data_IF_364197320462
#
_entry.id   IF_364197320462
#
_cell.length_a   1.000
_cell.length_b   1.000
_cell.length_c   1.000
_cell.angle_alpha   90.00
_cell.angle_beta   90.00
_cell.angle_gamma   90.00
#
_symmetry.space_group_name_H-M   'P 1'
#
loop_
_entity.id
_entity.type
_entity.pdbx_description
1 polymer ?
#
# COMPACT_ATOMS: atom_id res chain seq x y z
N UNK A 1 -4.90 5.72 -0.85
CA UNK A 1 -4.75 4.41 0.24
C UNK A 1 -5.11 4.05 1.64
N UNK A 2 -5.53 5.30 2.53
CA UNK A 2 -6.22 4.88 3.76
C UNK A 2 -7.87 4.29 3.50
N UNK A 3 -8.86 4.37 2.48
CA UNK A 3 -9.75 4.26 2.34
C UNK A 3 -9.55 2.86 1.92
N UNK A 4 -8.80 2.54 0.81
CA UNK A 4 -8.18 1.19 0.16
C UNK A 4 -8.25 -0.22 1.27
N UNK A 5 -7.57 0.24 2.43
CA UNK A 5 -7.39 0.06 3.67
C UNK A 5 -8.79 -0.59 4.28
N UNK A 6 -9.53 0.00 4.16
CA UNK A 6 -10.98 -0.14 4.69
C UNK A 6 -11.87 -1.47 3.83
N UNK A 7 -11.36 -0.45 2.31
CA UNK A 7 -12.06 -1.49 1.38
C UNK A 7 -12.18 -2.79 1.14
N UNK A 8 -10.71 -3.00 1.59
CA UNK A 8 -10.22 -4.38 1.23
C UNK A 8 -10.04 -4.94 2.68
N UNK A 9 -10.82 -4.89 4.02
CA UNK A 9 -10.40 -5.17 5.20
C UNK A 9 -9.09 -6.04 6.03
N UNK A 10 -8.54 -5.07 5.71
CA UNK A 10 -6.99 -4.87 6.01
C UNK A 10 -6.83 -4.65 7.39
N UNK A 11 -7.56 -3.72 8.00
CA UNK A 11 -7.78 -3.37 9.61
C UNK A 11 -7.72 -4.40 10.28
N UNK A 12 -6.60 -4.85 11.33
CA UNK A 12 -6.88 -6.02 12.47
C UNK A 12 -6.88 -5.36 13.34
N UNK A 13 -5.25 -5.35 14.43
CA UNK A 13 -4.99 -5.08 15.67
C UNK A 13 -4.20 -3.41 15.24
N UNK A 14 -4.02 -3.28 14.15
CA UNK A 14 -4.08 -1.74 13.54
C UNK A 14 -2.52 -1.43 13.54
N UNK A 15 -1.72 -1.96 14.82
CA UNK A 15 -0.25 -1.89 14.92
C UNK A 15 0.61 -1.23 13.80
N UNK A 16 0.42 -1.66 13.18
CA UNK A 16 1.39 -2.47 11.39
C UNK A 16 0.92 -1.20 10.35
N UNK A 17 -0.17 -0.78 10.79
CA UNK A 17 -0.89 0.03 9.91
C UNK A 17 -0.41 1.56 9.19
N UNK A 18 -0.11 2.14 9.88
CA UNK A 18 0.87 4.01 9.86
C UNK A 18 2.05 3.57 9.15
N UNK A 19 2.81 2.31 9.46
CA UNK A 19 4.30 1.91 8.89
C UNK A 19 3.63 1.31 7.40
N UNK A 20 2.54 0.62 7.35
CA UNK A 20 2.69 -0.23 5.66
C UNK A 20 1.91 0.87 4.96
N UNK A 21 1.44 1.86 5.46
CA UNK A 21 0.61 3.09 4.55
C UNK A 21 1.72 4.25 3.80
N UNK A 22 2.23 4.25 4.95
CA UNK A 22 3.06 5.25 4.14
C UNK A 22 4.52 4.66 3.66
N UNK A 23 4.65 3.68 3.79
CA UNK A 23 5.48 2.82 2.63
C UNK A 23 5.38 2.66 1.27
N UNK A 24 4.05 2.37 1.41
CA UNK A 24 2.94 2.12 -0.04
C UNK A 24 2.72 3.12 -0.15
N UNK A 25 2.25 4.50 -0.06
CA UNK A 25 2.60 5.30 -0.55
C UNK A 25 3.97 6.13 -0.86
N UNK A 26 5.21 6.00 -0.22
CA UNK A 26 6.27 6.25 -0.99
C UNK A 26 6.57 5.51 -2.48
N UNK A 27 6.30 3.81 -2.23
CA UNK A 27 6.71 2.96 -3.56
C UNK A 27 5.52 3.84 -4.44
N UNK A 28 4.06 3.82 -4.38
CA UNK A 28 3.39 4.22 -5.52
C UNK A 28 4.11 5.60 -6.26
N UNK A 29 4.23 6.53 -5.17
CA UNK A 29 5.48 7.69 -5.89
C UNK A 29 6.61 7.15 -6.55
N UNK A 30 7.45 6.57 -6.02
CA UNK A 30 8.68 5.94 -6.49
C UNK A 30 8.12 5.61 -8.64
N UNK A 31 7.44 4.87 -8.27
CA UNK A 31 6.96 3.94 -9.38
C UNK A 31 6.40 4.78 -10.35
N UNK A 32 5.78 5.72 -9.80
CA UNK A 32 4.83 7.20 -11.09
C UNK A 32 5.94 8.15 -11.06
N UNK A 33 6.76 8.08 -10.66
CA UNK A 33 7.81 9.69 -10.77
C UNK A 33 9.29 8.74 -11.95
N UNK A 34 8.92 7.08 -11.96
CA UNK A 34 9.63 6.37 -12.97
C UNK A 34 8.60 6.36 -14.10
N UNK A 35 7.84 7.26 -14.29
CA UNK A 35 6.64 6.56 -15.48
C UNK A 35 5.72 5.58 -15.79
N UNK A 36 5.86 4.59 -14.60
CA UNK A 36 5.24 3.43 -14.78
C UNK A 36 4.16 3.18 -13.37
N UNK A 37 3.12 2.29 -12.92
CA UNK A 37 2.13 2.13 -12.22
C UNK A 37 3.30 0.82 -11.37
N UNK A 38 2.89 1.05 -9.97
CA UNK A 38 3.47 -0.17 -8.94
C UNK A 38 3.00 -1.76 -9.55
N UNK A 39 4.36 -2.08 -9.33
CA UNK A 39 3.70 -3.70 -9.73
C UNK A 39 4.78 -4.50 -8.56
N UNK A 40 4.75 -5.92 -9.08
CA UNK A 40 4.80 -6.87 -7.44
C UNK A 40 6.32 -6.81 -6.93
N UNK A 41 7.33 -6.43 -7.56
CA UNK A 41 8.72 -5.88 -6.75
C UNK A 41 8.67 -4.97 -6.13
N UNK A 42 7.88 -3.65 -6.68
CA UNK A 42 8.29 -2.80 -5.10
C UNK A 42 6.96 -3.48 -4.24
N UNK A 43 5.92 -4.07 -4.51
CA UNK A 43 4.98 -4.20 -2.98
C UNK A 43 6.21 -5.22 -2.29
N UNK A 44 6.96 -5.93 -3.20
CA UNK A 44 8.05 -6.78 -1.83
C UNK A 44 8.91 -6.43 -1.32
N UNK A 45 9.21 -4.89 -1.79
CA UNK A 45 10.24 -4.45 -0.73
C UNK A 45 9.43 -3.36 0.29
N UNK A 46 8.01 -3.30 0.14
CA UNK A 46 7.34 -3.02 1.94
C UNK A 46 7.84 -3.60 2.85
N UNK A 47 8.96 -3.81 3.53
CA UNK A 47 9.63 -3.96 4.89
C UNK A 47 8.55 -4.37 5.73
N UNK A 48 7.67 -3.81 6.03
CA UNK A 48 6.67 -3.40 7.42
C UNK A 48 5.96 -5.28 7.74
N UNK A 49 6.44 -5.22 8.69
CA UNK A 49 5.55 -6.62 9.06
C UNK A 49 4.35 -6.54 9.85
N UNK A 50 3.52 -7.34 8.93
CA UNK A 50 1.91 -7.60 9.81
C UNK A 50 2.14 -8.79 10.41
N UNK A 51 1.41 -9.00 11.81
CA UNK A 51 1.57 -10.16 12.72
C UNK A 51 0.15 -10.59 12.63
N UNK A 52 -0.53 -9.96 12.33
CA UNK A 52 -2.53 -10.63 11.83
C UNK A 52 -2.69 -11.09 10.61
N UNK A 53 -1.47 -11.58 9.79
CA UNK A 53 -1.78 -11.99 8.52
C UNK A 53 -2.70 -11.71 7.73
N UNK A 54 -2.73 -10.38 7.60
CA UNK A 54 -3.51 -9.65 5.92
C UNK A 54 -2.01 -9.52 5.22
N UNK A 55 -1.37 -9.68 4.99
CA UNK A 55 -0.07 -9.86 4.06
C UNK A 55 -0.33 -9.55 2.68
N UNK A 56 -1.55 -10.25 2.41
CA UNK A 56 -2.38 -10.44 0.74
C UNK A 56 -3.34 -9.53 0.37
N UNK A 57 -3.92 -9.08 1.65
CA UNK A 57 -5.06 -7.97 1.69
C UNK A 57 -4.35 -6.23 1.06
N UNK A 58 -3.18 -6.26 2.33
CA UNK A 58 -2.35 -5.63 2.13
C UNK A 58 -1.63 -5.31 0.70
N UNK A 59 -1.33 -6.22 -0.10
CA UNK A 59 -0.75 -6.44 -1.19
C UNK A 59 -2.20 -5.76 -2.52
N UNK A 60 -3.45 -6.08 -2.04
CA UNK A 60 -4.43 -5.72 -2.72
C UNK A 60 -4.50 -4.41 -2.70
N UNK A 61 -4.36 -4.20 -1.28
CA UNK A 61 -4.95 -2.52 -1.16
C UNK A 61 -3.74 -1.71 -1.62
N UNK A 62 -2.73 -2.01 -1.84
CA UNK A 62 -1.91 -1.08 -2.60
C UNK A 62 -2.28 -0.87 -3.85
N UNK A 63 -2.42 -1.88 -4.49
CA UNK A 63 -2.98 -1.85 -6.22
C UNK A 63 -4.35 -0.78 -6.57
N UNK A 64 -5.46 -1.15 -5.96
CA UNK A 64 -6.53 -0.52 -5.28
C UNK A 64 -6.39 1.27 -5.14
N UNK A 65 -5.32 1.10 -3.98
CA UNK A 65 -5.36 2.41 -2.96
C UNK A 65 -4.20 3.19 -4.57
N UNK A 66 -3.13 2.79 -5.52
CA UNK A 66 -2.33 3.42 -6.43
C UNK A 66 -3.08 3.74 -7.71
N UNK A 67 -4.39 2.83 -7.85
CA UNK A 67 -5.28 3.65 -9.06
C UNK A 67 -6.42 4.81 -8.42
N UNK A 68 -6.47 5.06 -7.26
CA UNK A 68 -7.23 6.44 -7.16
C UNK A 68 -6.41 6.85 -6.38
N UNK A 69 -4.91 7.15 -6.36
CA UNK A 69 -3.93 7.95 -5.87
C UNK A 69 -4.12 9.17 -7.11
N UNK A 70 -5.04 10.28 -6.63
CA UNK A 70 -4.85 11.58 -7.75
C UNK A 70 -3.76 12.02 -7.73
N UNK A 71 -3.04 12.70 -8.36
CA UNK A 71 -1.76 13.65 -8.35
C UNK A 71 -2.20 15.04 -7.80
N UNK A 72 -2.01 14.87 -6.30
CA UNK A 72 -2.47 16.35 -5.35
C UNK A 72 -0.92 16.59 -5.12
N UNK A 73 -0.56 17.53 -5.66
CA UNK A 73 0.88 18.59 -5.66
C UNK A 73 1.98 17.70 -6.80
#
# INVERSE_FOLDING_TARGET
MQEAWLDHDVSQCGSCRPGQITAAVAKVRQAREAGREIGGADRDEIRNICRCGTCDRIREAVVAGAQRFCRVW
#
